data_IF_548195145609
#
_entry.id   IF_548195145609
#
_cell.length_a   1.000
_cell.length_b   1.000
_cell.length_c   1.000
_cell.angle_alpha   90.00
_cell.angle_beta   90.00
_cell.angle_gamma   90.00
#
_symmetry.space_group_name_H-M   'P 1'
#
loop_
_entity.id
_entity.type
_entity.pdbx_description
1 polymer ?
#
# COMPACT_ATOMS: atom_id res chain seq x y z
N UNK A 1 -32.91 41.91 -10.26
CA UNK A 1 -30.96 41.68 -10.47
C UNK A 1 -30.46 41.66 -8.84
N UNK A 2 -30.84 42.53 -7.62
CA UNK A 2 -30.36 42.12 -5.95
C UNK A 2 -30.83 40.53 -5.79
N UNK A 3 -31.85 39.84 -5.79
CA UNK A 3 -32.20 38.80 -4.83
C UNK A 3 -31.87 37.82 -6.10
N UNK A 4 -31.57 37.95 -7.08
CA UNK A 4 -30.99 36.73 -8.26
C UNK A 4 -28.87 36.85 -7.29
N UNK A 5 -28.34 37.33 -7.23
CA UNK A 5 -27.31 38.01 -7.05
C UNK A 5 -27.18 37.22 -5.54
N UNK A 6 -27.82 37.59 -4.56
CA UNK A 6 -28.09 37.50 -3.23
C UNK A 6 -28.61 35.56 -3.50
N UNK A 7 -28.76 35.43 -3.66
CA UNK A 7 -28.97 34.42 -3.74
C UNK A 7 -28.23 33.09 -4.65
N UNK A 8 -27.47 33.43 -5.95
CA UNK A 8 -25.87 32.83 -6.04
C UNK A 8 -24.79 33.29 -5.16
N UNK A 9 -24.33 34.06 -4.06
CA UNK A 9 -23.99 34.59 -3.38
C UNK A 9 -24.22 33.36 -1.97
N UNK A 10 -25.45 33.71 -1.81
CA UNK A 10 -25.33 32.35 -0.44
C UNK A 10 -25.19 30.83 -1.12
N UNK A 11 -25.63 30.74 -2.41
CA UNK A 11 -25.10 29.54 -2.47
C UNK A 11 -23.82 29.00 -2.79
N UNK A 12 -22.81 30.24 -2.91
CA UNK A 12 -21.47 29.65 -3.43
C UNK A 12 -20.61 30.07 -2.13
N UNK A 13 -21.42 30.87 -0.71
CA UNK A 13 -21.10 30.41 0.26
C UNK A 13 -21.31 29.11 0.90
N UNK A 14 -22.13 28.29 0.85
CA UNK A 14 -22.99 27.16 1.44
C UNK A 14 -22.09 26.28 0.60
N UNK A 15 -21.70 26.12 -0.83
CA UNK A 15 -20.63 24.95 -1.18
C UNK A 15 -19.20 24.98 -0.87
N UNK A 16 -18.92 26.45 -0.50
CA UNK A 16 -17.42 26.76 0.09
C UNK A 16 -17.31 25.86 1.60
N UNK A 17 -18.71 26.45 2.63
CA UNK A 17 -18.05 25.78 4.06
C UNK A 17 -18.67 24.17 4.00
N UNK A 18 -19.40 23.83 3.01
CA UNK A 18 -19.59 22.18 3.04
C UNK A 18 -18.23 21.26 3.04
N UNK A 19 -17.48 21.49 1.98
CA UNK A 19 -15.85 21.24 1.59
C UNK A 19 -15.14 21.41 3.08
N UNK A 20 -15.18 22.69 3.70
CA UNK A 20 -14.53 22.88 5.26
C UNK A 20 -14.88 22.36 6.18
N UNK A 21 -16.60 22.21 6.35
CA UNK A 21 -16.90 20.75 7.04
C UNK A 21 -16.22 19.47 7.21
N UNK A 22 -16.62 19.37 5.93
CA UNK A 22 -16.42 17.28 5.73
C UNK A 22 -14.79 17.55 6.39
N UNK A 23 -14.40 18.43 5.69
CA UNK A 23 -12.74 18.39 5.72
C UNK A 23 -12.32 18.38 7.41
N UNK A 24 -12.87 18.74 8.15
CA UNK A 24 -13.00 19.14 9.55
C UNK A 24 -13.34 17.27 10.45
N UNK A 25 -14.48 17.48 9.96
CA UNK A 25 -15.12 16.07 10.26
C UNK A 25 -14.00 14.69 9.74
N UNK A 26 -13.88 14.74 8.81
CA UNK A 26 -13.04 13.80 8.33
C UNK A 26 -11.46 13.55 9.05
N UNK A 27 -10.97 14.52 9.23
CA UNK A 27 -9.60 14.93 10.25
C UNK A 27 -9.92 14.22 11.70
N UNK A 28 -10.99 14.46 12.21
CA UNK A 28 -11.31 14.11 13.89
C UNK A 28 -11.61 12.41 13.65
N UNK A 29 -12.24 12.04 12.29
CA UNK A 29 -12.47 10.24 12.38
C UNK A 29 -10.95 9.82 12.43
N UNK A 30 -10.46 10.53 11.15
CA UNK A 30 -8.37 9.64 11.15
C UNK A 30 -7.78 9.98 12.31
N UNK A 31 -8.04 11.31 13.15
CA UNK A 31 -7.60 10.92 14.47
C UNK A 31 -8.08 10.28 15.29
N UNK A 32 -9.49 10.00 15.44
CA UNK A 32 -10.32 9.06 16.51
C UNK A 32 -9.40 7.62 16.12
N UNK A 33 -9.21 6.79 15.05
CA UNK A 33 -8.86 5.80 14.34
C UNK A 33 -7.57 5.59 14.99
N UNK A 34 -6.58 6.55 14.05
CA UNK A 34 -5.05 6.88 14.78
C UNK A 34 -5.04 6.31 16.45
N UNK A 35 -5.89 7.28 17.54
CA UNK A 35 -5.92 6.94 19.07
C UNK A 35 -6.79 6.04 19.20
N UNK A 36 -7.17 5.51 18.74
CA UNK A 36 -8.01 3.90 18.93
C UNK A 36 -6.99 2.92 18.50
N UNK A 37 -5.76 2.83 17.24
CA UNK A 37 -5.19 2.30 17.17
C UNK A 37 -4.12 1.15 17.91
N UNK A 38 -4.13 1.07 19.28
CA UNK A 38 -3.43 0.05 20.80
C UNK A 38 -3.66 -0.68 20.47
N UNK A 39 -4.86 -1.62 20.16
CA UNK A 39 -4.74 -3.21 20.17
C UNK A 39 -3.67 -3.86 19.42
N UNK A 40 -3.04 -4.80 20.36
CA UNK A 40 -2.27 -5.54 19.51
C UNK A 40 -2.61 -6.47 18.69
N UNK A 41 -3.05 -6.18 17.52
CA UNK A 41 -3.54 -7.17 16.77
C UNK A 41 -2.67 -7.41 15.37
N UNK A 42 -2.58 -8.83 15.39
CA UNK A 42 -0.88 -9.15 14.58
C UNK A 42 -0.90 -10.74 14.62
N UNK A 43 -2.27 -10.36 13.31
CA UNK A 43 -2.45 -11.67 11.89
C UNK A 43 -1.29 -12.26 11.08
N UNK A 44 -1.30 -13.00 10.62
CA UNK A 44 -0.31 -13.21 9.79
C UNK A 44 -0.62 -12.81 8.38
N UNK A 45 0.91 -11.93 7.75
CA UNK A 45 0.26 -11.01 6.92
C UNK A 45 0.90 -11.72 5.49
N UNK A 46 0.43 -11.66 4.08
CA UNK A 46 1.05 -12.25 2.82
C UNK A 46 1.02 -10.57 2.28
N UNK A 47 1.88 -10.14 1.59
CA UNK A 47 2.43 -9.07 1.14
C UNK A 47 2.64 -9.28 -0.46
N UNK A 48 1.79 -8.87 -1.10
CA UNK A 48 2.27 -8.76 -2.64
C UNK A 48 2.96 -8.14 -3.53
N UNK A 49 3.89 -8.15 -4.13
CA UNK A 49 4.67 -6.76 -4.50
C UNK A 49 4.32 -7.35 -6.54
N UNK A 50 3.47 -6.31 -7.30
CA UNK A 50 3.86 -6.69 -8.38
C UNK A 50 5.41 -5.75 -8.85
N UNK A 51 6.22 -5.95 -9.64
CA UNK A 51 7.60 -5.81 -10.24
C UNK A 51 7.13 -5.40 -11.64
N UNK A 52 7.78 -4.45 -12.12
CA UNK A 52 8.68 -4.48 -13.43
C UNK A 52 9.88 -3.47 -13.87
N UNK A 53 11.29 -3.77 -14.17
CA UNK A 53 11.76 -3.28 -13.96
C UNK A 53 12.58 -2.81 -13.16
N UNK A 54 13.04 -2.08 -13.08
CA UNK A 54 14.20 -1.05 -11.65
C UNK A 54 14.00 0.21 -11.80
N UNK A 55 13.73 1.35 -10.58
CA UNK A 55 12.74 2.27 -10.75
C UNK A 55 14.29 2.61 -9.70
N UNK A 56 14.16 4.10 -9.65
CA UNK A 56 15.56 4.95 -9.18
C UNK A 56 15.99 4.80 -7.88
N UNK A 57 14.32 3.93 -7.43
CA UNK A 57 14.86 3.92 -5.88
C UNK A 57 14.23 2.41 -5.32
N UNK A 58 14.45 1.74 -6.51
CA UNK A 58 13.90 0.06 -6.39
C UNK A 58 14.38 -0.66 -5.25
N UNK A 59 15.75 -0.91 -5.13
CA UNK A 59 16.25 -1.16 -4.33
C UNK A 59 16.09 -0.50 -2.43
N UNK A 60 15.83 0.67 -2.36
CA UNK A 60 15.37 1.15 -1.33
C UNK A 60 14.03 0.97 -0.69
N UNK A 61 12.62 0.57 -1.80
CA UNK A 61 11.96 0.24 -1.48
C UNK A 61 11.84 -1.04 -1.19
N UNK A 62 12.66 -1.87 -1.95
CA UNK A 62 12.50 -3.28 -1.74
C UNK A 62 13.30 -3.44 -0.09
N UNK A 63 14.14 -2.53 0.32
CA UNK A 63 14.72 -3.35 1.63
C UNK A 63 13.87 -2.55 2.50
N UNK A 64 13.18 -1.38 2.50
CA UNK A 64 12.06 -0.88 3.19
C UNK A 64 11.13 -1.95 3.36
N UNK A 65 10.13 -2.90 2.52
CA UNK A 65 9.26 -3.91 2.50
C UNK A 65 10.10 -5.25 3.04
N UNK A 66 11.04 -5.29 3.44
CA UNK A 66 11.86 -6.47 4.13
C UNK A 66 12.52 -6.28 5.50
N UNK A 67 12.22 -4.81 5.85
CA UNK A 67 12.36 -4.11 7.24
C UNK A 67 10.98 -3.70 8.34
N UNK A 68 10.19 -4.27 7.54
CA UNK A 68 9.15 -4.32 8.87
C UNK A 68 8.88 -4.72 10.14
N UNK A 69 8.64 -3.57 11.47
CA UNK A 69 8.65 -4.16 12.57
C UNK A 69 7.54 -5.35 12.76
N UNK A 70 6.81 -6.19 12.56
CA UNK A 70 5.98 -7.29 12.45
C UNK A 70 6.20 -8.10 12.73
N UNK A 71 5.80 -9.05 13.27
CA UNK A 71 6.16 -10.52 14.28
C UNK A 71 5.90 -11.72 13.25
N UNK A 72 4.90 -11.70 11.99
CA UNK A 72 4.44 -12.55 11.21
C UNK A 72 4.04 -12.48 9.69
N UNK A 73 4.84 -11.91 8.98
CA UNK A 73 5.01 -11.43 7.46
C UNK A 73 5.52 -12.15 6.37
N UNK A 74 4.88 -12.51 5.13
CA UNK A 74 5.85 -12.98 4.02
C UNK A 74 5.53 -12.06 2.75
N UNK A 75 6.71 -12.22 2.41
CA UNK A 75 6.50 -11.05 0.97
C UNK A 75 6.79 -11.92 -0.58
N UNK A 76 6.08 -11.87 -1.55
CA UNK A 76 5.84 -12.04 -2.70
C UNK A 76 6.01 -10.82 -3.61
N UNK A 77 7.10 -10.87 -3.99
CA UNK A 77 7.83 -10.46 -5.86
C UNK A 77 7.77 -11.21 -6.88
N UNK A 78 6.59 -10.43 -7.30
CA UNK A 78 5.81 -11.14 -8.86
C UNK A 78 6.41 -10.22 -10.19
N UNK A 79 7.22 -11.05 -11.17
CA UNK A 79 7.46 -10.32 -12.45
C UNK A 79 6.60 -10.94 -13.52
N UNK A 80 6.08 -10.29 -14.22
CA UNK A 80 5.96 -11.03 -15.27
C UNK A 80 6.88 -12.11 -16.20
N UNK A 81 8.28 -12.40 -16.29
CA UNK A 81 8.98 -12.48 -16.85
C UNK A 81 10.06 -13.14 -16.21
N UNK A 82 10.84 -14.08 -16.44
CA UNK A 82 12.36 -14.58 -15.51
C UNK A 82 13.75 -13.07 -16.14
N UNK A 83 13.44 -12.85 -17.12
CA UNK A 83 14.29 -11.57 -17.62
C UNK A 83 14.20 -10.64 -17.61
N UNK A 84 12.88 -9.97 -16.41
CA UNK A 84 12.37 -8.93 -16.18
C UNK A 84 13.61 -8.00 -15.62
N UNK A 85 14.19 -6.80 -15.19
CA UNK A 85 15.40 -6.46 -14.58
C UNK A 85 15.00 -6.36 -12.90
N UNK A 86 13.51 -6.23 -13.08
CA UNK A 86 13.25 -6.42 -11.36
C UNK A 86 13.61 -7.77 -11.04
N UNK A 87 13.54 -8.61 -11.65
CA UNK A 87 13.59 -10.17 -11.00
C UNK A 87 15.25 -10.28 -10.98
N UNK A 88 16.47 -9.84 -11.72
CA UNK A 88 17.78 -10.30 -11.64
C UNK A 88 18.15 -9.22 -10.15
N UNK A 89 17.50 -7.88 -9.82
CA UNK A 89 17.80 -7.20 -8.99
C UNK A 89 17.40 -7.99 -7.68
N UNK A 90 15.93 -8.83 -7.57
CA UNK A 90 15.17 -8.84 -6.59
C UNK A 90 15.67 -10.66 -6.01
N UNK A 91 16.35 -11.09 -6.78
CA UNK A 91 17.44 -12.19 -6.25
C UNK A 91 18.90 -12.02 -5.83
N UNK A 92 19.30 -10.94 -6.54
CA UNK A 92 20.57 -10.22 -5.88
C UNK A 92 20.30 -9.63 -4.19
N UNK A 93 19.13 -8.48 -3.97
CA UNK A 93 18.68 -8.63 -2.77
C UNK A 93 18.59 -9.18 -2.13
N UNK A 94 17.66 -10.29 -2.25
CA UNK A 94 17.06 -11.67 -1.28
C UNK A 94 18.42 -12.31 -0.96
N UNK A 95 18.63 -13.05 -1.96
CA UNK A 95 20.19 -14.41 -1.75
C UNK A 95 21.24 -14.23 -0.44
N UNK A 96 21.23 -13.16 0.59
CA UNK A 96 22.06 -12.59 1.00
C UNK A 96 21.91 -12.60 2.50
N UNK A 97 20.26 -12.96 2.54
CA UNK A 97 19.53 -12.27 3.42
C UNK A 97 19.16 -13.90 4.74
N UNK A 98 19.87 -13.96 5.50
CA UNK A 98 19.39 -14.71 6.97
C UNK A 98 18.65 -14.29 7.87
N UNK A 99 18.23 -12.90 7.74
CA UNK A 99 16.84 -12.68 8.42
C UNK A 99 15.89 -11.64 8.09
N UNK A 100 14.54 -12.06 8.72
CA UNK A 100 13.70 -11.03 7.84
C UNK A 100 12.50 -11.79 7.74
N UNK A 101 11.24 -11.48 7.15
CA UNK A 101 10.46 -12.17 6.41
C UNK A 101 10.82 -13.24 5.52
N UNK A 102 9.82 -14.33 5.09
CA UNK A 102 9.92 -15.26 3.92
C UNK A 102 9.49 -14.40 2.38
N UNK A 103 10.73 -14.88 1.64
CA UNK A 103 10.49 -14.70 0.43
C UNK A 103 9.82 -15.80 -1.01
N UNK A 104 9.08 -15.32 -1.73
CA UNK A 104 9.05 -15.84 -2.48
C UNK A 104 9.07 -14.87 -4.09
N UNK A 105 10.02 -15.32 -4.95
CA UNK A 105 10.19 -14.69 -6.13
C UNK A 105 9.33 -15.50 -7.14
N UNK A 106 8.31 -14.98 -7.74
CA UNK A 106 7.32 -15.38 -8.58
C UNK A 106 7.57 -14.39 -10.17
N UNK A 107 7.04 -16.09 -10.87
CA UNK A 107 6.42 -15.09 -12.13
C UNK A 107 4.93 -15.71 -13.06
N UNK A 108 4.76 -14.84 -12.98
CA UNK A 108 3.10 -14.79 -13.04
C UNK A 108 3.00 -15.50 -14.77
N UNK A 109 3.95 -14.81 -15.64
CA UNK A 109 3.48 -14.80 -16.99
C UNK A 109 3.31 -13.79 -17.94
N UNK A 110 2.88 -13.91 -18.69
CA UNK A 110 2.27 -12.72 -19.47
C UNK A 110 0.48 -13.56 -20.33
N UNK A 111 -0.46 -12.48 -19.58
CA UNK A 111 -1.87 -13.07 -19.80
C UNK A 111 -2.69 -12.46 -21.16
N UNK A 112 -3.39 -12.63 -22.36
CA UNK A 112 -3.55 -12.27 -23.47
C UNK A 112 -4.84 -11.18 -23.21
N UNK A 113 -5.75 -11.62 -22.14
CA UNK A 113 -6.79 -10.65 -22.10
C UNK A 113 -6.88 -10.23 -20.96
N UNK A 114 -5.83 -9.98 -19.62
CA UNK A 114 -5.86 -9.88 -18.51
C UNK A 114 -4.75 -8.43 -18.32
N UNK A 115 -5.06 -7.59 -17.56
CA UNK A 115 -3.87 -6.49 -17.09
C UNK A 115 -2.63 -7.14 -16.49
N UNK A 116 -1.21 -7.03 -16.60
CA UNK A 116 -0.18 -7.37 -16.33
C UNK A 116 0.43 -7.64 -14.59
N UNK A 117 -0.58 -6.75 -13.93
CA UNK A 117 -0.63 -5.95 -12.57
C UNK A 117 -1.09 -7.26 -12.13
N UNK A 118 -2.90 -7.46 -12.79
CA UNK A 118 -3.54 -8.10 -12.29
C UNK A 118 -3.49 -9.63 -11.95
N UNK A 119 -2.57 -9.92 -13.49
CA UNK A 119 -1.86 -11.05 -12.97
C UNK A 119 -0.88 -11.90 -12.11
N UNK A 120 -0.14 -10.76 -12.42
CA UNK A 120 1.15 -10.68 -10.89
C UNK A 120 0.21 -10.68 -9.77
N UNK A 121 -0.78 -9.73 -9.34
CA UNK A 121 -1.41 -9.95 -7.92
C UNK A 121 -1.96 -11.46 -7.70
N UNK A 122 -2.58 -11.85 -8.76
CA UNK A 122 -3.42 -13.03 -8.55
C UNK A 122 -2.21 -14.54 -8.32
N UNK A 123 -1.29 -14.11 -9.21
CA UNK A 123 -0.11 -15.05 -8.74
C UNK A 123 0.17 -15.28 -7.91
N UNK A 124 0.64 -14.09 -6.79
CA UNK A 124 1.07 -13.81 -5.07
C UNK A 124 0.33 -15.02 -4.42
N UNK A 125 -1.52 -13.76 -4.67
CA UNK A 125 -2.24 -14.56 -3.85
C UNK A 125 -2.71 -16.11 -4.12
N UNK A 126 -2.47 -16.84 -5.09
CA UNK A 126 -2.49 -18.38 -5.35
C UNK A 126 -1.62 -19.15 -4.97
N UNK A 127 -0.36 -18.56 -4.13
CA UNK A 127 1.00 -18.76 -3.85
C UNK A 127 1.34 -18.26 -2.23
N UNK A 128 0.16 -17.40 -1.65
CA UNK A 128 -0.13 -17.27 -0.13
C UNK A 128 -0.10 -18.74 0.82
N UNK A 129 0.55 -17.75 2.07
CA UNK A 129 0.37 -19.40 2.82
C UNK A 129 -0.61 -19.70 3.40
N UNK A 130 -1.08 -20.90 3.68
CA UNK A 130 -2.29 -21.13 3.61
C UNK A 130 -3.28 -20.68 5.20
N UNK A 131 -2.33 -20.40 5.86
CA UNK A 131 -2.39 -19.48 7.21
C UNK A 131 -2.66 -17.78 7.47
N UNK A 132 -2.36 -17.42 5.92
CA UNK A 132 -2.59 -16.37 5.99
C UNK A 132 -3.98 -15.48 6.21
N UNK A 133 -3.67 -14.55 6.95
CA UNK A 133 -4.95 -14.20 7.67
C UNK A 133 -5.42 -12.57 6.84
N UNK A 134 -3.99 -12.19 6.47
CA UNK A 134 -4.70 -10.45 5.75
C UNK A 134 -3.58 -10.82 4.47
N UNK A 135 -4.43 -10.05 3.16
CA UNK A 135 -3.79 -9.87 2.02
C UNK A 135 -3.39 -8.12 2.09
N UNK A 136 -2.27 -8.18 1.67
CA UNK A 136 -1.52 -6.27 1.56
C UNK A 136 -1.40 -6.51 0.16
N UNK A 137 -1.71 -5.35 -0.70
CA UNK A 137 -1.50 -5.07 -2.13
C UNK A 137 -0.54 -3.63 -2.02
N UNK A 138 0.80 -3.89 -2.55
CA UNK A 138 1.84 -3.11 -2.42
C UNK A 138 2.54 -2.76 -3.85
N UNK A 139 2.53 -1.65 -3.83
CA UNK A 139 3.15 -1.34 -5.39
C UNK A 139 4.60 -1.00 -5.08
N UNK A 140 5.69 -1.44 -6.04
CA UNK A 140 6.98 -1.27 -6.10
C UNK A 140 7.64 -0.26 -5.66
N UNK A 141 7.24 0.79 -6.02
CA UNK A 141 7.53 2.46 -6.36
C UNK A 141 6.94 3.30 -5.04
N UNK A 142 6.92 2.53 -3.75
CA UNK A 142 6.74 3.18 -2.70
C UNK A 142 7.45 2.68 -1.56
N UNK A 143 8.18 4.32 -1.17
CA UNK A 143 8.88 3.68 0.23
C UNK A 143 7.71 3.70 1.43
N UNK A 144 7.90 2.51 2.18
CA UNK A 144 7.10 2.38 3.56
C UNK A 144 7.98 2.60 5.12
N UNK A 145 7.64 2.94 5.99
CA UNK A 145 8.22 3.24 7.28
C UNK A 145 8.22 1.89 7.82
N UNK A 146 9.09 1.43 8.58
CA UNK A 146 8.67 -0.20 9.55
C UNK A 146 7.78 -0.45 10.05
N UNK A 147 6.72 0.76 10.81
CA UNK A 147 5.89 -0.03 11.27
C UNK A 147 4.81 -0.04 10.42
N UNK A 148 4.67 0.20 8.89
CA UNK A 148 3.65 0.67 8.13
C UNK A 148 2.27 -0.72 7.69
N UNK A 149 2.84 -2.26 8.40
CA UNK A 149 2.03 -3.34 8.01
C UNK A 149 1.24 -3.44 8.96
N UNK A 150 1.74 -2.78 10.29
CA UNK A 150 1.38 -2.76 11.96
C UNK A 150 0.29 -1.56 12.18
N UNK A 151 0.58 -0.36 11.21
CA UNK A 151 -0.64 0.61 11.09
C UNK A 151 -1.92 0.24 10.20
N UNK A 152 -1.62 -0.29 9.28
CA UNK A 152 -2.58 -0.63 8.10
C UNK A 152 -3.21 -1.99 8.86
N UNK A 153 -2.70 -3.23 9.69
CA UNK A 153 -3.01 -3.72 10.17
C UNK A 153 -4.07 -3.60 11.26
N UNK A 154 -3.72 -2.48 11.93
CA UNK A 154 -4.54 -2.49 13.38
C UNK A 154 -5.82 -1.99 13.44
N UNK A 155 -6.70 -1.34 12.18
CA UNK A 155 -7.98 -1.09 11.95
C UNK A 155 -9.14 -2.59 12.16
N UNK A 156 -8.28 -3.68 11.45
CA UNK A 156 -8.91 -4.83 10.93
C UNK A 156 -8.81 -5.63 12.12
N UNK A 157 -8.74 -4.98 13.73
CA UNK A 157 -9.22 -5.97 14.66
C UNK A 157 -10.19 -5.45 14.70
N UNK A 158 -11.09 -4.11 14.40
CA UNK A 158 -12.30 -4.30 14.46
C UNK A 158 -13.48 -5.13 13.20
N UNK A 159 -14.11 -6.48 13.75
CA UNK A 159 -14.58 -7.04 12.71
C UNK A 159 -15.74 -6.36 12.00
N UNK A 160 -15.68 -5.01 11.74
CA UNK A 160 -16.93 -4.61 10.53
C UNK A 160 -15.88 -3.77 9.65
N UNK A 161 -14.37 -3.88 10.03
CA UNK A 161 -14.07 -3.27 9.06
C UNK A 161 -12.89 -4.24 8.10
N UNK A 162 -13.48 -4.64 6.97
CA UNK A 162 -12.97 -5.69 6.15
C UNK A 162 -12.10 -5.33 4.96
N UNK A 163 -11.99 -3.88 5.21
CA UNK A 163 -10.41 -3.99 4.09
C UNK A 163 -9.78 -2.33 5.08
N UNK A 164 -8.22 -2.14 4.63
CA UNK A 164 -7.95 -0.89 5.07
C UNK A 164 -7.36 -0.06 3.84
N UNK A 165 -6.78 1.30 3.78
CA UNK A 165 -5.94 1.28 2.58
C UNK A 165 -5.07 2.60 3.44
N UNK A 166 -4.00 2.71 2.95
CA UNK A 166 -2.76 3.81 3.21
C UNK A 166 -2.99 4.79 2.00
N UNK A 167 -2.83 6.00 2.22
CA UNK A 167 -2.31 7.53 1.08
C UNK A 167 -0.88 7.50 0.68
N UNK A 168 -0.37 7.10 -0.27
CA UNK A 168 0.65 7.74 -1.08
C UNK A 168 1.17 9.24 -0.90
N UNK A 169 2.05 9.41 -0.19
CA UNK A 169 2.55 11.24 -0.35
C UNK A 169 3.88 11.13 -1.46
N UNK A 170 3.14 11.91 -2.56
CA UNK A 170 4.18 11.90 -4.05
C UNK A 170 5.34 13.29 -3.52
N UNK A 171 6.82 13.10 -3.14
CA UNK A 171 7.29 13.84 -2.74
C UNK A 171 8.44 14.22 -3.85
N UNK A 172 8.17 15.29 -4.25
CA UNK A 172 9.38 15.53 -5.43
C UNK A 172 10.91 15.50 -4.72
N UNK A 173 11.46 14.82 -5.43
CA UNK A 173 13.11 14.40 -5.30
C UNK A 173 13.83 15.52 -5.79
N UNK A 174 13.56 16.44 -6.56
CA UNK A 174 14.19 17.66 -6.61
C UNK A 174 12.77 19.31 -6.16
N UNK A 175 13.46 20.03 -5.79
CA UNK A 175 12.02 20.81 -4.96
C UNK A 175 12.33 22.01 -7.03
N UNK A 176 10.88 21.68 -7.53
CA UNK A 176 10.63 23.20 -8.23
C UNK A 176 11.03 23.99 -8.23
N UNK A 177 12.41 24.88 -8.69
CA UNK A 177 12.80 26.41 -8.67
C UNK A 177 11.95 27.23 -8.29
#
# INVERSE_FOLDING_TARGET
>A
MHTFLTVIGILALVSGLIPLWMTRRFRHYVNDRLAKASTIYQPKVSVMVPCKGTDLEFEQNILAFLSQDYPTYEVHFITATLDDPARVELERLTASRQEGPSVKLLTAGIHPSRGQKITNLLMGVANASSDTEVLIFWDADIRVRTNFIRDLVAPLADQSVGATTGFPWYLPIKGNP
#
